data_IF_264679891346
#
_entry.id   IF_264679891346
#
_cell.length_a   1.000
_cell.length_b   1.000
_cell.length_c   1.000
_cell.angle_alpha   90.00
_cell.angle_beta   90.00
_cell.angle_gamma   90.00
#
_symmetry.space_group_name_H-M   'P 1'
#
loop_
_entity.id
_entity.type
_entity.pdbx_description
1 polymer ?
#
# COMPACT_ATOMS: atom_id res chain seq x y z
N UNK A 1 -13.32 10.58 -1.53
CA UNK A 1 -15.35 10.22 -1.68
C UNK A 1 -14.72 8.94 -2.03
N UNK A 2 -15.84 8.62 -1.80
CA UNK A 2 -16.00 6.76 -2.11
C UNK A 2 -16.94 6.63 -3.62
N UNK A 3 -17.80 7.84 -3.86
CA UNK A 3 -18.30 7.92 -4.83
C UNK A 3 -17.06 7.97 -6.54
N UNK A 4 -16.28 8.52 -5.91
CA UNK A 4 -15.75 8.80 -7.06
C UNK A 4 -14.21 8.10 -7.34
N UNK A 5 -13.95 7.20 -6.09
CA UNK A 5 -13.51 5.70 -6.10
C UNK A 5 -14.30 5.04 -7.20
N UNK A 6 -15.63 4.91 -6.85
CA UNK A 6 -16.53 3.79 -7.11
C UNK A 6 -16.66 3.67 -8.92
N UNK A 7 -16.43 4.88 -9.45
CA UNK A 7 -16.67 5.35 -10.98
C UNK A 7 -15.34 4.96 -11.08
N UNK A 8 -14.25 5.43 -10.79
CA UNK A 8 -12.94 4.96 -10.95
C UNK A 8 -12.60 3.50 -11.43
N UNK A 9 -13.14 2.95 -10.37
CA UNK A 9 -12.83 1.52 -10.58
C UNK A 9 -13.65 0.62 -11.34
N UNK A 10 -14.72 1.22 -11.42
CA UNK A 10 -15.93 1.00 -13.01
C UNK A 10 -15.14 0.96 -14.57
N UNK A 11 -14.65 2.08 -14.15
CA UNK A 11 -13.60 2.41 -15.86
C UNK A 11 -12.44 1.87 -15.81
N UNK A 12 -11.52 1.16 -14.39
CA UNK A 12 -10.88 -0.07 -14.50
C UNK A 12 -10.91 -1.26 -14.28
N UNK A 13 -11.93 -2.52 -14.18
CA UNK A 13 -12.30 -3.34 -13.51
C UNK A 13 -11.15 -4.30 -13.30
N UNK A 14 -10.41 -4.30 -14.56
CA UNK A 14 -9.35 -5.31 -13.92
C UNK A 14 -7.93 -4.41 -13.67
N UNK A 15 -8.16 -3.45 -12.73
CA UNK A 15 -6.84 -2.91 -11.88
C UNK A 15 -6.80 -3.49 -10.42
N UNK A 16 -5.78 -4.03 -10.66
CA UNK A 16 -5.78 -4.01 -8.91
C UNK A 16 -5.23 -2.21 -7.71
N UNK A 17 -6.35 -2.10 -6.74
CA UNK A 17 -5.59 -0.92 -5.76
C UNK A 17 -5.76 -1.28 -4.53
N UNK A 18 -4.58 -0.62 -3.96
CA UNK A 18 -3.69 -0.96 -2.77
C UNK A 18 -4.68 0.50 -1.57
N UNK A 19 -5.19 -0.56 -0.53
CA UNK A 19 -5.57 0.47 0.14
C UNK A 19 -5.08 0.41 2.15
N UNK A 20 -4.79 2.19 2.01
CA UNK A 20 -3.61 2.15 2.83
C UNK A 20 -4.31 2.75 3.96
N UNK A 21 -4.43 2.88 5.59
CA UNK A 21 -4.93 3.71 6.47
C UNK A 21 -4.18 4.61 6.74
N UNK A 22 -4.66 5.94 6.85
CA UNK A 22 -4.17 7.27 6.70
C UNK A 22 -3.07 7.59 8.05
N UNK A 23 -3.55 6.77 8.81
CA UNK A 23 -3.05 7.13 10.46
C UNK A 23 -2.05 5.79 10.74
N UNK A 24 -2.46 4.87 10.54
CA UNK A 24 -1.32 3.61 10.75
C UNK A 24 0.05 3.63 10.36
N UNK A 25 0.70 2.90 10.45
CA UNK A 25 2.37 2.40 10.35
C UNK A 25 2.32 0.83 10.15
N UNK A 26 3.64 0.39 9.98
CA UNK A 26 4.35 -1.40 10.05
C UNK A 26 3.47 -1.91 9.23
N UNK A 27 2.96 -1.39 8.27
CA UNK A 27 2.39 -2.03 7.22
C UNK A 27 0.43 -2.46 7.67
N UNK A 28 0.39 -2.51 9.03
CA UNK A 28 -0.90 -2.56 9.26
C UNK A 28 -1.94 -2.47 8.84
N UNK A 29 -3.19 -3.38 8.92
CA UNK A 29 -4.07 -2.94 7.80
C UNK A 29 -3.94 -2.50 6.27
N UNK A 30 -3.25 -2.28 5.68
CA UNK A 30 -3.04 -2.44 4.23
C UNK A 30 -3.37 -3.97 3.26
N UNK A 31 -3.90 -3.64 2.45
CA UNK A 31 -4.96 -4.94 1.73
C UNK A 31 -5.20 -4.05 0.07
N UNK A 32 -5.01 -5.42 -0.51
CA UNK A 32 -5.28 -5.03 -1.83
C UNK A 32 -6.34 -5.38 -2.21
N UNK A 33 -7.05 -5.05 -3.23
CA UNK A 33 -8.20 -5.19 -3.56
C UNK A 33 -8.61 -5.27 -5.25
N UNK A 34 -9.52 -6.45 -5.74
CA UNK A 34 -9.83 -6.19 -7.27
C UNK A 34 -10.95 -6.38 -7.65
N UNK A 35 -12.09 -6.49 -6.24
CA UNK A 35 -13.51 -6.41 -6.86
C UNK A 35 -14.13 -5.48 -5.39
N UNK A 36 -14.91 -4.95 -5.74
CA UNK A 36 -15.33 -3.89 -4.85
C UNK A 36 -15.96 -4.81 -3.81
N UNK A 37 -16.49 -5.65 -4.17
CA UNK A 37 -17.08 -6.50 -2.62
C UNK A 37 -16.18 -6.90 -1.75
N UNK A 38 -14.85 -7.02 -1.80
CA UNK A 38 -13.61 -6.98 -0.79
C UNK A 38 -13.77 -5.51 -0.05
N UNK A 39 -14.10 -4.65 -0.29
CA UNK A 39 -13.98 -3.15 0.27
C UNK A 39 -14.76 -3.20 1.32
N UNK A 40 -16.22 -3.62 0.93
CA UNK A 40 -17.29 -3.87 1.76
C UNK A 40 -17.25 -5.00 2.90
N UNK A 41 -16.43 -5.94 2.42
CA UNK A 41 -16.18 -7.31 3.19
C UNK A 41 -14.94 -6.64 4.56
N UNK A 42 -13.73 -5.85 3.98
CA UNK A 42 -12.86 -5.53 4.60
C UNK A 42 -13.86 -3.88 5.75
N UNK A 43 -14.59 -3.47 5.06
CA UNK A 43 -15.35 -2.31 6.06
C UNK A 43 -16.04 -3.17 7.25
N UNK A 44 -16.36 -4.19 7.04
CA UNK A 44 -17.15 -4.77 8.01
C UNK A 44 -16.60 -5.69 9.32
N UNK A 45 -15.47 -5.88 8.90
CA UNK A 45 -14.55 -7.24 9.73
C UNK A 45 -13.29 -6.89 10.35
N UNK A 46 -12.70 -5.70 9.74
CA UNK A 46 -11.62 -5.07 10.76
C UNK A 46 -12.38 -4.13 12.25
N UNK A 47 -13.06 -3.71 12.54
CA UNK A 47 -13.66 -3.22 13.11
C UNK A 47 -14.29 -3.82 14.36
N UNK A 48 -13.47 -4.01 15.65
CA UNK A 48 -14.44 -4.42 16.70
C UNK A 48 -15.47 -3.38 17.10
N UNK A 49 -16.86 -4.33 17.19
CA UNK A 49 -18.28 -3.51 17.62
C UNK A 49 -17.65 -2.35 18.70
N UNK A 50 -16.69 -1.81 19.37
CA UNK A 50 -16.49 -0.78 20.05
C UNK A 50 -15.88 0.32 19.27
N UNK A 51 -14.86 0.04 18.56
CA UNK A 51 -14.28 1.01 17.36
C UNK A 51 -14.96 1.22 15.97
N UNK A 52 -15.80 0.80 16.17
CA UNK A 52 -16.90 1.29 14.65
C UNK A 52 -17.05 2.51 14.57
N UNK A 53 -16.99 3.32 15.83
CA UNK A 53 -17.54 4.78 15.61
C UNK A 53 -15.94 5.85 15.28
N UNK A 54 -14.58 4.85 15.18
CA UNK A 54 -13.91 5.78 14.43
C UNK A 54 -13.69 5.30 13.40
N UNK A 55 -14.25 5.71 12.33
CA UNK A 55 -13.72 6.12 10.96
C UNK A 55 -12.42 6.05 10.60
N UNK A 56 -11.66 5.37 10.71
CA UNK A 56 -10.14 5.48 10.02
C UNK A 56 -10.33 5.45 8.60
N UNK A 57 -9.71 6.25 8.37
CA UNK A 57 -9.61 7.41 6.91
C UNK A 57 -8.90 6.62 6.03
N UNK A 58 -8.98 6.14 5.13
CA UNK A 58 -7.72 5.31 4.39
C UNK A 58 -8.08 6.34 3.14
N UNK A 59 -6.30 5.94 2.36
CA UNK A 59 -5.91 6.52 1.41
C UNK A 59 -5.86 4.93 0.44
N UNK A 60 -6.88 5.44 -1.03
CA UNK A 60 -6.86 4.35 -2.30
C UNK A 60 -6.18 4.98 -3.46
N UNK A 61 -5.20 3.73 -3.80
CA UNK A 61 -4.20 4.32 -5.01
C UNK A 61 -4.29 2.95 -5.77
N UNK A 62 -3.65 3.00 -7.20
CA UNK A 62 -3.45 2.38 -8.39
C UNK A 62 -2.63 1.31 -7.79
N UNK A 63 -2.65 -0.08 -7.76
CA UNK A 63 -1.53 -0.84 -7.46
C UNK A 63 -0.44 -1.18 -8.61
N UNK A 64 1.21 -1.15 -8.61
CA UNK A 64 1.53 -1.12 -9.17
C UNK A 64 2.01 -2.83 -9.55
N UNK A 65 0.95 -3.37 -10.45
CA UNK A 65 1.10 -4.73 -10.58
C UNK A 65 2.36 -5.22 -11.85
N UNK A 66 3.48 -4.20 -12.61
CA UNK A 66 4.46 -4.54 -12.63
C UNK A 66 5.39 -3.73 -11.85
N UNK A 67 5.60 -4.25 -11.42
CA UNK A 67 7.06 -3.71 -10.43
C UNK A 67 8.63 -3.94 -11.17
N UNK A 68 9.17 -3.45 -10.74
CA UNK A 68 11.27 -3.86 -11.30
C UNK A 68 11.08 -4.90 -9.88
N UNK A 69 11.49 -6.14 -10.68
CA UNK A 69 12.26 -7.30 -9.74
C UNK A 69 13.42 -7.50 -10.27
N UNK A 70 14.10 -7.70 -8.40
CA UNK A 70 15.35 -8.28 -8.51
C UNK A 70 15.03 -9.76 -7.80
N UNK A 71 15.71 -10.70 -8.48
CA UNK A 71 15.74 -11.85 -8.59
C UNK A 71 13.78 -12.35 -8.08
N UNK A 72 13.29 -11.73 -9.27
CA UNK A 72 12.06 -12.19 -8.90
C UNK A 72 11.45 -11.29 -7.57
N UNK A 73 11.91 -10.76 -6.77
CA UNK A 73 11.21 -10.22 -5.84
C UNK A 73 11.12 -8.64 -5.56
N UNK A 74 9.88 -8.52 -5.28
CA UNK A 74 9.63 -7.01 -5.10
C UNK A 74 10.38 -6.27 -4.13
N UNK A 75 10.69 -4.48 -4.66
CA UNK A 75 11.47 -3.81 -3.38
C UNK A 75 10.73 -2.73 -3.24
N UNK A 76 11.01 -1.84 -2.33
CA UNK A 76 11.24 -0.33 -2.16
C UNK A 76 12.46 0.01 -1.84
N UNK A 77 12.90 1.20 -2.52
CA UNK A 77 13.95 2.28 -1.77
C UNK A 77 14.17 3.24 -0.77
N UNK A 78 14.57 3.33 -0.10
CA UNK A 78 14.65 3.86 1.11
C UNK A 78 15.64 5.10 0.75
N UNK A 79 15.26 6.21 0.44
CA UNK A 79 16.11 6.99 0.75
C UNK A 79 16.17 8.02 1.65
N UNK A 80 17.12 8.67 1.63
CA UNK A 80 17.51 9.50 2.92
C UNK A 80 17.48 11.40 2.40
N UNK A 81 16.62 12.35 2.79
CA UNK A 81 16.53 13.71 2.60
C UNK A 81 16.36 14.18 3.56
N UNK A 82 17.79 15.47 3.76
CA UNK A 82 17.63 16.25 4.94
C UNK A 82 17.49 17.42 4.16
N UNK A 83 16.66 18.43 5.21
CA UNK A 83 15.47 19.89 4.57
C UNK A 83 16.22 20.17 5.80
N UNK A 84 16.80 21.57 5.09
CA UNK A 84 17.87 22.24 6.47
C UNK A 84 16.81 24.03 6.34
N UNK A 85 15.99 24.26 5.24
CA UNK A 85 15.40 25.86 5.49
C UNK A 85 14.09 25.32 4.26
N UNK A 86 12.81 25.93 4.51
CA UNK A 86 11.77 25.87 4.03
C UNK A 86 11.60 27.29 3.45
N UNK A 87 12.21 28.53 3.45
CA UNK A 87 12.61 30.01 2.82
C UNK A 87 13.94 30.27 2.91
N UNK A 88 14.63 30.04 1.96
CA UNK A 88 14.45 29.52 1.01
C UNK A 88 14.55 27.74 1.04
N UNK A 89 13.64 27.10 0.15
CA UNK A 89 13.43 25.45 0.15
C UNK A 89 15.01 25.29 -0.05
N UNK A 90 15.47 24.33 0.72
CA UNK A 90 17.23 23.51 0.61
C UNK A 90 16.67 22.21 1.33
N UNK A 91 17.05 21.61 0.67
CA UNK A 91 17.49 20.07 0.85
C UNK A 91 18.09 18.94 -0.16
N UNK A 92 18.87 18.21 0.80
CA UNK A 92 19.94 17.49 0.33
C UNK A 92 19.73 16.21 0.09
N UNK A 93 19.69 15.03 -0.89
CA UNK A 93 19.47 13.76 -1.16
C UNK A 93 20.81 13.26 -0.33
N UNK A 94 20.86 12.42 0.41
CA UNK A 94 21.93 11.56 0.75
C UNK A 94 22.26 10.54 -0.29
N UNK A 95 23.86 10.09 -0.62
CA UNK A 95 24.18 9.24 -1.75
C UNK A 95 24.37 7.62 -0.83
N UNK A 96 23.40 7.88 0.24
CA UNK A 96 23.17 6.54 1.02
C UNK A 96 22.09 6.09 1.21
N UNK A 97 20.84 4.81 1.13
CA UNK A 97 20.16 4.60 0.61
C UNK A 97 19.95 3.17 0.63
N UNK A 98 19.01 2.52 0.75
CA UNK A 98 19.10 0.99 0.83
C UNK A 98 17.57 0.52 -0.05
N UNK A 99 17.80 -0.63 -0.48
CA UNK A 99 16.35 -1.28 -1.08
C UNK A 99 15.91 -2.24 0.32
N UNK A 100 14.53 -2.52 -0.06
CA UNK A 100 13.67 -2.88 1.17
C UNK A 100 13.27 -4.24 0.37
N UNK A 101 13.48 -5.45 0.39
CA UNK A 101 12.77 -6.51 -0.37
C UNK A 101 11.92 -7.32 0.37
N UNK A 102 10.57 -7.78 -1.06
CA UNK A 102 9.76 -8.73 -0.31
C UNK A 102 10.65 -10.53 0.24
N UNK A 103 10.08 -11.15 1.17
CA UNK A 103 10.88 -12.03 1.46
C UNK A 103 10.44 -13.59 0.15
N UNK A 104 9.40 -13.11 -0.21
CA UNK A 104 8.76 -13.94 -1.36
C UNK A 104 9.30 -13.59 -3.00
N UNK A 105 8.58 -14.69 -3.88
CA UNK A 105 8.91 -13.90 -4.93
C UNK A 105 7.29 -13.37 -5.81
N UNK A 106 7.24 -12.11 -6.51
CA UNK A 106 6.05 -12.11 -6.75
C UNK A 106 5.86 -12.55 -7.79
N UNK A 107 4.10 -12.36 -7.57
CA UNK A 107 3.46 -12.91 -8.34
C UNK A 107 1.91 -12.33 -8.27
N UNK A 108 1.29 -12.17 -9.59
CA UNK A 108 0.06 -11.11 -9.45
C UNK A 108 -1.23 -12.26 -9.76
N UNK A 109 -1.11 -13.87 -9.45
CA UNK A 109 -1.82 -14.63 -8.88
C UNK A 109 -3.05 -14.17 -7.97
N UNK A 110 -4.15 -14.63 -8.14
CA UNK A 110 -6.02 -14.01 -7.57
C UNK A 110 -5.60 -14.55 -5.83
N UNK A 111 -4.92 -15.71 -5.74
CA UNK A 111 -4.69 -16.66 -4.78
C UNK A 111 -4.15 -16.10 -3.96
N UNK A 112 -3.13 -15.02 -4.54
CA UNK A 112 -1.44 -14.82 -3.48
C UNK A 112 -1.86 -13.21 -3.20
N UNK A 113 -3.09 -12.40 -4.02
CA UNK A 113 -3.09 -11.31 -3.54
C UNK A 113 -2.99 -10.69 -1.95
N UNK A 114 -3.49 -11.50 -1.46
CA UNK A 114 -3.93 -11.39 0.38
C UNK A 114 -2.55 -11.99 1.40
N UNK A 115 -1.77 -12.26 0.36
CA UNK A 115 -0.63 -12.49 0.81
C UNK A 115 0.49 -11.28 1.33
N UNK A 116 1.04 -11.12 2.36
CA UNK A 116 1.60 -9.79 2.75
C UNK A 116 3.10 -9.87 2.23
N UNK A 117 3.36 -11.35 2.37
CA UNK A 117 5.15 -11.36 2.15
C UNK A 117 5.28 -11.39 0.55
N UNK A 118 4.84 -10.88 -0.27
CA UNK A 118 5.02 -11.24 -1.65
C UNK A 118 4.59 -9.70 -2.11
N UNK A 119 3.70 -8.89 -1.24
CA UNK A 119 3.04 -7.37 -1.75
C UNK A 119 3.77 -6.24 -1.09
N UNK A 120 3.97 -6.60 0.06
CA UNK A 120 4.36 -5.36 1.53
C UNK A 120 6.19 -5.03 1.92
N UNK A 121 6.74 -4.60 1.42
CA UNK A 121 8.22 -4.76 1.71
C UNK A 121 8.66 -3.58 2.70
N UNK A 122 7.14 -3.88 3.86
CA UNK A 122 7.41 -3.10 5.03
C UNK A 122 8.42 -4.30 6.12
N UNK A 123 9.54 -3.41 6.73
CA UNK A 123 10.41 -4.58 8.14
C UNK A 123 9.21 -5.17 8.83
N UNK A 124 8.40 -4.68 9.18
CA UNK A 124 7.72 -5.14 10.12
C UNK A 124 6.86 -6.33 9.89
N UNK A 125 6.55 -6.34 8.14
CA UNK A 125 6.10 -7.94 7.54
C UNK A 125 6.81 -8.73 7.19
N UNK A 126 8.06 -8.65 7.24
CA UNK A 126 9.10 -9.03 6.14
C UNK A 126 9.53 -10.09 7.47
#
# INVERSE_FOLDING_TARGET
DYALFVEEFKRQPDTTWIMKPSSKSQGKGIFLCRKLQQVKKWSANCMPPALRNSQDSYVVSRYLDRPLLISGKKFDLRLYVCVTSYKPLTAYLSNLGFARFCSEKYTTDQMELDNPYIHLTNVAIQ
#
